data_IF_426946257423
#
_entry.id   IF_426946257423
#
_cell.length_a   1.000
_cell.length_b   1.000
_cell.length_c   1.000
_cell.angle_alpha   90.00
_cell.angle_beta   90.00
_cell.angle_gamma   90.00
#
_symmetry.space_group_name_H-M   'P 1'
#
loop_
_entity.id
_entity.type
_entity.pdbx_description
1 polymer ?
#
# COMPACT_ATOMS: atom_id res chain seq x y z
N UNK A 1 29.89 2.46 33.53
CA UNK A 1 30.46 1.37 32.19
C UNK A 1 29.79 0.90 31.53
N UNK A 2 29.64 1.26 30.40
CA UNK A 2 28.86 0.79 29.24
C UNK A 2 29.57 -0.59 29.01
N UNK A 3 29.01 -1.76 29.41
CA UNK A 3 29.47 -2.81 28.71
C UNK A 3 29.43 -2.61 27.01
N UNK A 4 30.64 -2.24 26.48
CA UNK A 4 30.17 -2.57 25.03
C UNK A 4 30.08 -3.88 24.55
N UNK A 5 28.61 -4.44 24.33
CA UNK A 5 28.70 -5.57 23.34
C UNK A 5 28.65 -5.78 22.07
N UNK A 6 29.61 -6.30 21.56
CA UNK A 6 30.13 -6.41 20.02
C UNK A 6 28.56 -6.56 19.22
N UNK A 7 28.22 -5.66 18.45
CA UNK A 7 26.99 -5.25 17.57
C UNK A 7 26.66 -6.73 16.66
N UNK A 8 25.81 -6.91 15.98
CA UNK A 8 25.50 -7.85 15.25
C UNK A 8 26.51 -8.38 14.31
N UNK A 9 27.48 -9.75 13.90
CA UNK A 9 28.20 -9.95 13.32
C UNK A 9 29.98 -9.70 14.49
N UNK A 10 29.73 -8.79 14.69
CA UNK A 10 31.14 -8.27 15.81
C UNK A 10 31.76 -9.52 16.52
N UNK A 11 30.82 -10.13 16.98
CA UNK A 11 31.09 -11.57 17.81
C UNK A 11 32.20 -12.24 17.57
N UNK A 12 31.81 -12.55 15.93
CA UNK A 12 32.55 -13.28 15.06
C UNK A 12 33.79 -13.21 14.68
N UNK A 13 33.29 -12.06 13.75
CA UNK A 13 34.90 -10.97 13.60
C UNK A 13 35.65 -11.02 15.20
N UNK A 14 35.48 -10.47 16.20
CA UNK A 14 36.77 -10.50 17.15
C UNK A 14 37.12 -12.08 17.32
N UNK A 15 36.16 -13.02 16.94
CA UNK A 15 36.91 -14.68 17.33
C UNK A 15 37.64 -14.90 16.27
N UNK A 16 37.32 -14.41 15.16
CA UNK A 16 38.21 -14.82 13.87
C UNK A 16 39.83 -14.25 14.37
N UNK A 17 39.74 -13.03 14.35
CA UNK A 17 40.53 -11.74 15.24
C UNK A 17 41.29 -12.42 16.54
N UNK A 18 41.16 -13.08 17.16
CA UNK A 18 41.69 -13.61 18.41
C UNK A 18 42.43 -15.25 17.90
N UNK A 19 41.61 -15.91 17.00
CA UNK A 19 42.57 -17.04 16.11
C UNK A 19 43.33 -16.60 15.39
N UNK A 20 43.61 -15.37 14.91
CA UNK A 20 44.51 -14.77 14.34
C UNK A 20 45.73 -14.58 14.63
N UNK A 21 45.42 -14.00 16.51
CA UNK A 21 46.75 -13.58 16.96
C UNK A 21 47.33 -14.94 17.59
N UNK A 22 46.66 -15.84 17.74
CA UNK A 22 46.82 -16.92 18.19
C UNK A 22 47.68 -18.09 17.38
N UNK A 23 47.02 -18.08 15.82
CA UNK A 23 48.02 -18.91 15.18
C UNK A 23 49.31 -17.63 14.78
N UNK A 24 49.51 -16.54 15.10
CA UNK A 24 50.85 -15.57 14.79
C UNK A 24 52.05 -15.90 16.12
N UNK A 25 51.17 -15.69 17.19
CA UNK A 25 51.44 -16.49 18.54
C UNK A 25 52.73 -17.84 18.42
N UNK A 26 52.03 -19.10 17.64
CA UNK A 26 52.64 -19.79 17.22
C UNK A 26 54.14 -19.79 16.15
N UNK A 27 54.01 -18.60 15.49
CA UNK A 27 55.04 -18.57 14.58
C UNK A 27 55.03 -18.46 13.06
N UNK A 28 53.75 -18.37 12.94
CA UNK A 28 52.80 -18.59 12.13
C UNK A 28 52.69 -16.94 11.30
N UNK A 29 53.02 -16.71 10.19
CA UNK A 29 52.62 -15.53 9.49
C UNK A 29 51.20 -15.52 9.04
N UNK A 30 50.22 -14.74 9.61
CA UNK A 30 48.85 -14.84 9.21
C UNK A 30 48.61 -13.25 8.46
N UNK A 31 48.48 -13.07 7.27
CA UNK A 31 47.43 -12.18 6.30
C UNK A 31 46.09 -12.41 6.24
N UNK A 32 45.58 -11.26 6.77
CA UNK A 32 43.95 -11.28 6.23
C UNK A 32 43.57 -10.27 5.33
N UNK A 33 43.25 -10.61 4.04
CA UNK A 33 42.38 -9.81 2.95
C UNK A 33 41.46 -10.10 3.02
N UNK A 34 40.46 -8.96 2.29
CA UNK A 34 39.58 -8.83 1.52
C UNK A 34 39.13 -9.29 0.26
N UNK A 35 38.37 -10.88 -0.25
CA UNK A 35 38.08 -11.45 -1.08
C UNK A 35 37.02 -10.76 -1.77
N UNK A 36 36.35 -10.34 -3.07
CA UNK A 36 34.96 -10.52 -3.46
C UNK A 36 33.86 -11.83 -3.59
N UNK A 37 33.34 -11.61 -3.25
CA UNK A 37 31.95 -13.17 -3.13
C UNK A 37 31.29 -12.90 -4.71
N UNK A 38 31.36 -14.23 -4.99
CA UNK A 38 30.46 -14.69 -6.24
C UNK A 38 31.28 -14.05 -7.36
N UNK A 39 32.61 -14.09 -7.20
CA UNK A 39 33.10 -13.83 -8.19
C UNK A 39 34.22 -14.95 -8.94
N UNK A 40 33.59 -16.04 -8.54
CA UNK A 40 34.72 -17.15 -9.27
C UNK A 40 36.38 -17.42 -8.24
N UNK A 41 36.43 -16.84 -7.41
CA UNK A 41 37.80 -17.34 -6.68
C UNK A 41 37.63 -18.82 -5.88
N UNK A 42 38.63 -19.98 -6.80
CA UNK A 42 38.21 -20.77 -6.14
C UNK A 42 37.59 -21.76 -4.68
N UNK A 43 38.68 -20.88 -4.10
CA UNK A 43 39.01 -21.07 -2.55
C UNK A 43 37.85 -20.26 -1.88
N UNK A 44 37.72 -19.23 -2.22
CA UNK A 44 36.23 -18.40 -1.74
C UNK A 44 34.89 -19.77 -2.07
N UNK A 45 34.81 -19.87 -2.96
CA UNK A 45 33.46 -20.45 -3.45
C UNK A 45 33.68 -22.41 -2.80
N UNK A 46 35.17 -22.41 -2.67
CA UNK A 46 34.26 -23.94 -2.20
C UNK A 46 34.65 -23.44 0.11
N UNK A 47 35.17 -22.17 0.56
CA UNK A 47 34.43 -21.63 1.54
C UNK A 47 32.99 -21.49 1.74
N UNK A 48 32.37 -20.66 0.96
CA UNK A 48 30.78 -20.71 0.99
C UNK A 48 30.02 -21.61 0.93
N UNK A 49 30.32 -22.73 -0.19
CA UNK A 49 29.92 -24.02 -0.23
C UNK A 49 29.63 -24.69 1.15
N UNK A 50 31.55 -24.83 2.09
CA UNK A 50 30.88 -25.52 3.08
C UNK A 50 30.32 -25.02 4.37
N UNK A 51 30.22 -23.23 4.16
CA UNK A 51 29.45 -22.79 4.93
C UNK A 51 27.88 -23.06 4.71
N UNK A 52 27.91 -23.00 3.53
CA UNK A 52 26.59 -23.48 3.44
C UNK A 52 25.81 -25.04 3.68
N UNK A 53 26.39 -25.75 3.47
CA UNK A 53 26.50 -26.98 4.11
C UNK A 53 26.31 -26.98 5.59
N UNK A 54 27.10 -26.31 6.21
CA UNK A 54 27.09 -26.59 7.59
C UNK A 54 25.70 -25.50 8.23
N UNK A 55 25.18 -24.62 7.49
CA UNK A 55 24.07 -24.35 7.42
C UNK A 55 22.72 -25.05 7.67
N UNK A 56 22.76 -25.91 7.02
CA UNK A 56 21.56 -27.09 6.76
C UNK A 56 21.92 -28.01 8.39
N UNK A 57 22.33 -28.44 9.00
CA UNK A 57 22.68 -28.90 10.12
C UNK A 57 22.21 -28.23 11.33
N UNK A 58 21.62 -28.96 12.28
CA UNK A 58 21.26 -28.53 13.41
C UNK A 58 22.79 -28.38 13.97
N UNK A 59 22.49 -27.20 14.99
CA UNK A 59 23.51 -26.36 15.70
C UNK A 59 24.57 -27.47 16.44
N UNK A 60 25.80 -28.19 16.49
CA UNK A 60 26.13 -29.12 17.29
C UNK A 60 27.04 -27.81 18.27
N UNK A 61 27.10 -26.80 18.70
CA UNK A 61 28.47 -25.86 19.18
C UNK A 61 27.77 -25.09 20.23
N UNK A 62 29.25 -24.65 21.27
CA UNK A 62 29.10 -23.43 22.04
C UNK A 62 28.04 -22.30 21.98
N UNK A 63 27.79 -21.99 20.65
CA UNK A 63 27.46 -20.77 20.17
C UNK A 63 25.98 -20.74 20.36
N UNK A 64 24.85 -20.13 21.04
CA UNK A 64 23.78 -20.38 21.18
C UNK A 64 22.89 -18.91 20.59
N UNK A 65 23.75 -18.21 20.31
CA UNK A 65 23.38 -17.01 19.50
C UNK A 65 22.88 -17.10 18.48
N UNK A 66 21.61 -16.75 18.14
CA UNK A 66 20.59 -16.39 17.28
C UNK A 66 21.11 -14.75 16.47
N UNK A 67 21.01 -14.68 15.49
CA UNK A 67 20.99 -13.66 14.11
C UNK A 67 20.02 -12.78 14.54
N UNK A 68 19.99 -11.25 14.33
CA UNK A 68 18.65 -10.97 14.34
C UNK A 68 17.61 -10.95 12.89
N UNK A 69 18.39 -11.04 11.98
CA UNK A 69 17.80 -11.28 10.96
C UNK A 69 17.57 -12.55 10.62
N UNK A 70 17.89 -13.57 11.23
CA UNK A 70 17.42 -14.53 10.98
C UNK A 70 16.01 -14.68 11.83
N UNK A 71 16.01 -14.30 13.15
CA UNK A 71 14.72 -14.24 13.83
C UNK A 71 13.40 -13.56 12.78
N UNK A 72 14.44 -12.33 12.63
CA UNK A 72 12.85 -11.30 11.59
C UNK A 72 13.00 -11.89 9.92
N UNK A 73 13.44 -12.53 9.67
CA UNK A 73 13.10 -13.12 8.51
C UNK A 73 12.07 -14.49 8.94
N UNK A 74 12.65 -15.11 9.95
CA UNK A 74 10.92 -16.37 10.27
C UNK A 74 10.05 -15.59 11.14
N UNK A 75 9.53 -14.02 11.43
CA UNK A 75 8.53 -13.32 11.47
C UNK A 75 8.01 -13.01 10.36
N UNK A 76 8.64 -13.10 9.64
CA UNK A 76 8.28 -12.36 8.01
C UNK A 76 7.75 -13.39 7.52
N UNK A 77 8.19 -14.51 7.59
CA UNK A 77 7.69 -15.77 6.68
C UNK A 77 6.47 -16.12 7.51
N UNK A 78 6.56 -16.11 8.69
CA UNK A 78 5.15 -16.45 9.48
C UNK A 78 3.92 -15.36 9.49
N UNK A 79 4.15 -14.18 9.29
CA UNK A 79 3.36 -13.29 9.29
C UNK A 79 2.74 -13.51 7.49
N UNK A 80 4.04 -13.77 6.65
CA UNK A 80 3.12 -13.79 5.11
C UNK A 80 2.56 -15.47 5.19
N UNK A 81 2.57 -16.69 5.72
CA UNK A 81 2.09 -17.68 5.73
C UNK A 81 0.50 -17.39 6.18
N UNK A 82 0.63 -16.69 7.64
CA UNK A 82 -0.84 -16.13 8.37
C UNK A 82 -1.44 -15.38 7.51
N UNK A 83 -1.25 -14.45 6.73
CA UNK A 83 -1.98 -14.00 6.03
C UNK A 83 -2.26 -14.83 4.50
N UNK A 84 -1.92 -15.22 4.25
CA UNK A 84 -1.84 -16.53 3.07
C UNK A 84 -3.46 -17.35 3.53
N UNK A 85 -3.20 -18.11 4.29
CA UNK A 85 -4.23 -18.62 4.82
C UNK A 85 -5.42 -18.14 5.27
N UNK A 86 -5.42 -16.81 6.03
CA UNK A 86 -6.44 -15.93 6.11
C UNK A 86 -7.37 -15.73 4.96
N UNK A 87 -6.75 -15.21 4.17
CA UNK A 87 -6.90 -14.66 2.62
C UNK A 87 -7.85 -15.88 2.10
N UNK A 88 -6.87 -17.34 1.74
CA UNK A 88 -7.56 -17.91 1.75
C UNK A 88 -8.50 -18.95 2.17
N UNK A 89 -9.04 -18.55 3.50
CA UNK A 89 -10.06 -18.75 4.71
C UNK A 89 -11.50 -18.00 4.23
N UNK A 90 -11.20 -16.47 4.25
CA UNK A 90 -11.89 -15.40 3.79
C UNK A 90 -12.91 -16.07 2.46
N UNK A 91 -12.01 -16.29 1.31
CA UNK A 91 -12.29 -16.89 0.08
C UNK A 91 -13.18 -17.70 0.10
N UNK A 92 -13.22 -19.01 0.70
CA UNK A 92 -13.96 -19.97 0.94
C UNK A 92 -15.17 -19.57 1.44
N UNK A 93 -15.14 -18.42 2.32
CA UNK A 93 -16.54 -18.22 3.20
C UNK A 93 -17.24 -17.20 2.42
N UNK A 94 -16.49 -16.78 1.05
CA UNK A 94 -17.08 -15.47 0.42
C UNK A 94 -17.74 -16.42 -1.08
N UNK A 95 -17.93 -17.53 -1.29
CA UNK A 95 -18.39 -18.17 -2.31
C UNK A 95 -19.66 -17.40 -2.08
N UNK A 96 -20.55 -17.61 -1.32
CA UNK A 96 -22.19 -16.93 -1.37
C UNK A 96 -22.20 -15.27 -1.13
N UNK A 97 -21.64 -14.70 -1.28
CA UNK A 97 -21.62 -13.22 -1.12
C UNK A 97 -20.42 -12.36 -2.28
N UNK A 98 -20.01 -13.60 -3.31
CA UNK A 98 -19.09 -12.73 -4.26
C UNK A 98 -19.26 -12.09 -5.19
N UNK A 99 -20.64 -12.19 -5.90
CA UNK A 99 -21.21 -11.90 -7.19
C UNK A 99 -20.64 -10.29 -7.80
N UNK A 100 -20.56 -9.35 -6.18
CA UNK A 100 -20.69 -8.30 -6.36
C UNK A 100 -19.27 -7.26 -6.26
N UNK A 101 -18.05 -8.12 -6.01
CA UNK A 101 -16.94 -7.47 -5.59
C UNK A 101 -16.15 -7.98 -7.02
N UNK A 102 -15.47 -6.82 -7.47
CA UNK A 102 -14.66 -7.27 -8.98
C UNK A 102 -13.35 -7.98 -8.46
N UNK A 103 -13.17 -8.61 -8.92
CA UNK A 103 -11.92 -10.07 -9.35
C UNK A 103 -10.58 -9.93 -10.57
N UNK A 104 -9.72 -9.08 -9.91
CA UNK A 104 -8.87 -9.23 -11.30
C UNK A 104 -8.91 -10.41 -11.69
N UNK A 105 -9.02 -10.22 -13.14
CA UNK A 105 -8.85 -11.66 -14.01
C UNK A 105 -7.64 -11.91 -14.12
N UNK A 106 -7.38 -13.66 -14.15
CA UNK A 106 -6.37 -14.21 -14.67
C UNK A 106 -5.47 -13.50 -15.90
N UNK A 107 -3.93 -12.99 -15.68
CA UNK A 107 -3.27 -12.37 -16.36
C UNK A 107 -3.76 -10.32 -16.08
N UNK A 108 -4.40 -10.38 -15.10
CA UNK A 108 -4.40 -8.64 -14.93
C UNK A 108 -2.71 -8.20 -14.86
N UNK A 109 -2.54 -7.54 -15.75
CA UNK A 109 -1.39 -6.02 -15.70
C UNK A 109 -1.74 -4.92 -15.55
N UNK A 110 -1.31 -4.19 -14.63
CA UNK A 110 -1.33 -2.61 -14.49
C UNK A 110 -1.35 -2.09 -15.97
N UNK A 111 -2.49 -1.37 -15.95
CA UNK A 111 -2.63 -0.36 -16.80
C UNK A 111 -1.63 0.55 -17.45
N UNK A 112 -0.54 0.45 -18.55
CA UNK A 112 0.42 1.09 -19.02
C UNK A 112 0.52 3.06 -18.42
N UNK A 113 -0.71 3.28 -18.68
CA UNK A 113 -1.26 4.28 -18.87
C UNK A 113 -1.35 4.67 -17.16
N UNK A 114 -1.78 3.98 -15.90
CA UNK A 114 -2.05 4.41 -14.68
C UNK A 114 -0.18 4.65 -14.26
N UNK A 115 0.53 3.45 -14.63
CA UNK A 115 1.99 4.07 -14.45
C UNK A 115 2.29 4.78 -14.44
N UNK A 116 2.10 5.83 -15.72
CA UNK A 116 2.74 7.09 -16.40
C UNK A 116 1.66 8.46 -14.78
N UNK A 117 0.66 8.06 -14.54
CA UNK A 117 -0.23 8.55 -14.27
C UNK A 117 0.49 9.35 -12.44
N UNK A 118 0.07 10.39 -11.64
CA UNK A 118 0.29 10.76 -10.73
C UNK A 118 -0.28 9.25 -9.78
N UNK A 119 0.55 9.70 -8.75
CA UNK A 119 0.29 8.08 -8.17
C UNK A 119 -1.06 8.36 -7.46
N UNK A 120 -0.96 9.27 -6.94
CA UNK A 120 -2.43 9.93 -6.06
C UNK A 120 -3.57 9.91 -6.67
N UNK A 121 -3.37 10.05 -8.14
CA UNK A 121 -4.50 9.57 -8.88
C UNK A 121 -4.95 8.40 -9.51
N UNK A 122 -4.03 7.72 -9.63
CA UNK A 122 -3.62 6.12 -9.90
C UNK A 122 -4.45 5.54 -8.72
N UNK A 123 -3.85 5.55 -7.64
CA UNK A 123 -4.40 5.18 -6.17
C UNK A 123 -6.02 5.46 -6.07
N UNK A 124 -6.71 6.95 -6.37
CA UNK A 124 -8.00 7.30 -6.45
C UNK A 124 -8.57 6.29 -7.87
N UNK A 125 -8.49 6.02 -8.58
CA UNK A 125 -8.77 5.12 -10.01
C UNK A 125 -8.70 3.57 -9.34
N UNK A 126 -7.55 3.33 -9.00
CA UNK A 126 -8.16 1.65 -8.17
C UNK A 126 -9.30 1.44 -6.95
N UNK A 127 -9.15 2.74 -6.58
CA UNK A 127 -10.18 3.05 -5.08
C UNK A 127 -11.35 2.92 -6.01
N UNK A 128 -12.21 3.55 -7.12
CA UNK A 128 -12.96 3.45 -7.53
C UNK A 128 -13.55 1.96 -8.41
N UNK A 129 -12.36 1.49 -9.45
CA UNK A 129 -11.96 0.13 -9.87
C UNK A 129 -12.39 -0.62 -8.82
N UNK A 130 -12.34 -1.00 -7.57
CA UNK A 130 -12.47 -1.57 -7.08
C UNK A 130 -13.55 -1.45 -5.52
N UNK A 131 -14.07 -0.61 -5.43
CA UNK A 131 -15.14 -0.30 -5.29
C UNK A 131 -15.08 -0.05 -3.18
N UNK A 132 -13.82 0.58 -3.41
CA UNK A 132 -13.21 0.93 -2.30
C UNK A 132 -13.02 2.65 -2.52
N UNK A 133 -13.76 2.89 -3.10
CA UNK A 133 -13.20 4.77 -2.53
C UNK A 133 -13.97 5.35 -1.91
N UNK A 134 -13.51 6.48 -1.54
CA UNK A 134 -14.04 6.89 0.08
C UNK A 134 -15.09 7.48 -0.48
N UNK A 135 -16.21 7.23 -0.57
CA UNK A 135 -17.46 7.66 -1.36
C UNK A 135 -18.76 6.95 -0.29
N UNK A 136 -19.95 7.96 -0.30
CA UNK A 136 -20.81 7.53 0.58
C UNK A 136 -20.75 5.78 1.00
N UNK A 137 -21.01 4.88 0.07
CA UNK A 137 -21.60 3.21 0.19
C UNK A 137 -20.85 2.68 0.53
N UNK A 138 -19.13 3.31 0.43
CA UNK A 138 -17.83 2.79 0.82
C UNK A 138 -17.89 3.17 2.08
N UNK A 139 -17.98 4.51 2.64
CA UNK A 139 -17.99 4.80 4.32
C UNK A 139 -18.79 4.43 4.96
N UNK A 140 -19.92 4.32 4.52
CA UNK A 140 -21.29 4.01 5.26
C UNK A 140 -20.67 2.15 5.75
N UNK A 141 -20.56 1.39 4.66
CA UNK A 141 -19.76 0.32 4.83
C UNK A 141 -18.88 -0.36 5.92
N UNK A 142 -17.67 0.68 6.02
CA UNK A 142 -16.65 0.46 7.07
C UNK A 142 -16.97 1.49 8.36
N UNK A 143 -18.70 2.17 8.51
CA UNK A 143 -18.86 2.75 9.57
C UNK A 143 -18.28 4.25 9.99
N UNK A 144 -16.76 4.69 9.05
CA UNK A 144 -16.98 5.85 8.76
C UNK A 144 -17.75 7.21 8.51
N UNK A 145 -19.32 6.76 7.80
CA UNK A 145 -20.31 7.61 7.41
C UNK A 145 -21.61 6.93 8.10
N UNK A 146 -22.04 7.63 8.66
CA UNK A 146 -23.62 7.03 9.64
C UNK A 146 -24.44 7.30 8.04
N UNK A 147 -24.56 7.96 6.84
CA UNK A 147 -25.17 8.07 5.89
C UNK A 147 -24.54 7.09 4.64
N UNK A 148 -24.96 6.29 3.45
CA UNK A 148 -24.67 6.27 2.22
C UNK A 148 -25.08 7.11 1.22
N UNK A 149 -25.46 8.18 1.41
CA UNK A 149 -26.08 9.01 0.67
C UNK A 149 -25.07 10.38 0.11
N UNK A 150 -25.31 10.70 -1.07
CA UNK A 150 -24.54 11.01 -1.89
C UNK A 150 -24.67 12.56 -1.17
N UNK A 151 -23.67 12.99 -0.70
CA UNK A 151 -23.61 14.99 -0.14
C UNK A 151 -23.55 16.22 -1.26
N UNK A 152 -23.40 15.16 -2.28
CA UNK A 152 -23.57 16.20 -3.48
C UNK A 152 -24.87 16.79 -4.09
N UNK A 153 -25.25 15.83 -4.41
CA UNK A 153 -26.86 15.99 -4.97
C UNK A 153 -27.92 15.49 -3.74
N UNK A 154 -27.87 14.96 -2.67
CA UNK A 154 -28.43 14.28 -1.87
C UNK A 154 -29.78 13.09 -2.17
N UNK A 155 -29.38 12.65 -3.48
CA UNK A 155 -29.77 11.62 -4.02
C UNK A 155 -29.45 10.26 -3.70
N UNK A 156 -29.93 9.34 -2.91
CA UNK A 156 -29.45 8.07 -3.31
C UNK A 156 -28.44 8.24 -2.65
N UNK A 157 -28.05 6.34 -2.52
CA UNK A 157 -26.47 6.00 -2.31
C UNK A 157 -25.48 6.82 -3.63
N UNK A 158 -24.37 7.48 -2.61
CA UNK A 158 -23.29 7.49 -3.72
C UNK A 158 -22.11 6.38 -3.57
N UNK A 159 -22.55 5.54 -4.88
CA UNK A 159 -22.04 4.96 -5.39
C UNK A 159 -20.99 5.17 -6.70
N UNK A 160 -20.12 4.02 -7.32
CA UNK A 160 -19.61 4.39 -8.09
C UNK A 160 -20.34 4.86 -9.36
N UNK A 161 -21.01 3.96 -9.60
CA UNK A 161 -23.01 3.98 -10.96
C UNK A 161 -23.12 5.50 -10.48
N UNK A 162 -23.40 5.71 -9.26
CA UNK A 162 -24.00 6.69 -9.08
C UNK A 162 -23.76 8.40 -9.82
N UNK A 163 -22.39 8.35 -9.70
CA UNK A 163 -21.23 9.28 -9.78
C UNK A 163 -21.32 9.12 -11.84
N UNK A 164 -21.76 8.31 -12.41
CA UNK A 164 -20.93 8.45 -13.29
C UNK A 164 -22.20 8.68 -14.09
N UNK A 165 -23.21 8.08 -13.90
CA UNK A 165 -25.06 8.26 -14.75
C UNK A 165 -25.64 9.02 -14.20
N UNK A 166 -25.88 9.54 -12.79
CA UNK A 166 -27.19 10.14 -12.25
C UNK A 166 -26.54 11.24 -11.32
N UNK A 167 -25.67 11.90 -11.22
CA UNK A 167 -25.23 12.53 -9.81
C UNK A 167 -25.13 13.74 -10.93
N UNK A 168 -26.53 14.92 -10.08
CA UNK A 168 -26.57 15.95 -10.69
C UNK A 168 -25.12 17.12 -10.62
N UNK A 169 -24.29 17.10 -9.18
CA UNK A 169 -23.20 17.83 -8.81
C UNK A 169 -22.46 17.41 -9.89
N UNK A 170 -22.22 16.34 -10.85
CA UNK A 170 -21.07 15.55 -11.63
C UNK A 170 -21.64 15.84 -12.88
N UNK A 171 -22.93 16.85 -13.19
CA UNK A 171 -23.63 16.66 -14.64
C UNK A 171 -22.47 17.23 -15.74
N UNK A 172 -21.82 18.21 -15.05
CA UNK A 172 -20.70 19.05 -16.22
C UNK A 172 -19.61 17.69 -16.51
N UNK A 173 -18.90 17.25 -15.63
CA UNK A 173 -17.55 16.43 -15.57
C UNK A 173 -18.13 14.85 -16.63
N UNK A 174 -19.28 14.85 -15.80
CA UNK A 174 -19.94 13.56 -16.79
C UNK A 174 -20.29 13.45 -18.61
N UNK A 175 -20.40 14.91 -18.98
CA UNK A 175 -20.65 15.22 -20.42
C UNK A 175 -19.25 15.25 -20.79
N UNK A 176 -18.24 15.80 -20.15
CA UNK A 176 -16.87 15.53 -20.82
C UNK A 176 -16.27 14.32 -20.66
N UNK A 177 -16.92 13.40 -19.71
CA UNK A 177 -16.44 12.08 -19.87
C UNK A 177 -16.95 11.45 -20.81
N UNK A 178 -18.58 11.42 -21.21
CA UNK A 178 -19.45 10.80 -22.15
C UNK A 178 -18.61 11.52 -23.30
N UNK A 179 -18.75 12.67 -23.56
CA UNK A 179 -17.37 13.50 -24.98
C UNK A 179 -16.42 12.12 -25.05
N UNK A 180 -15.41 12.04 -24.17
CA UNK A 180 -14.11 11.03 -24.12
C UNK A 180 -14.29 10.03 -24.52
N UNK A 181 -15.37 9.01 -23.95
CA UNK A 181 -15.40 8.19 -24.52
C UNK A 181 -16.26 7.78 -25.73
N UNK A 182 -16.66 8.97 -26.02
CA UNK A 182 -17.67 8.58 -27.49
C UNK A 182 -16.42 8.72 -28.36
N UNK A 183 -15.26 9.71 -28.47
CA UNK A 183 -14.28 9.71 -29.22
C UNK A 183 -13.28 8.56 -28.87
N UNK A 184 -13.00 8.02 -27.92
CA UNK A 184 -12.14 6.51 -28.09
C UNK A 184 -13.20 5.48 -28.39
N UNK A 185 -13.98 5.32 -29.06
CA UNK A 185 -15.18 4.57 -29.54
C UNK A 185 -15.73 3.33 -28.65
N UNK A 186 -15.99 4.35 -26.60
CA UNK A 186 -16.46 2.88 -26.30
C UNK A 186 -17.55 3.46 -25.77
N UNK A 187 -18.65 2.77 -25.74
CA UNK A 187 -20.10 2.77 -25.62
C UNK A 187 -20.27 3.38 -24.01
N UNK A 188 -21.26 3.81 -24.29
CA UNK A 188 -21.40 5.19 -22.74
C UNK A 188 -22.24 4.06 -21.74
N UNK A 189 -22.51 3.96 -20.39
CA UNK A 189 -23.29 3.20 -19.35
C UNK A 189 -24.40 2.93 -20.32
N UNK A 190 -24.95 1.92 -20.02
CA UNK A 190 -26.49 1.50 -20.23
C UNK A 190 -27.02 1.39 -18.89
N UNK A 191 -28.46 1.71 -18.85
CA UNK A 191 -29.08 1.73 -17.64
C UNK A 191 -29.47 -0.04 -17.28
N UNK A 192 -29.56 -0.64 -18.56
CA UNK A 192 -30.13 -2.09 -18.66
C UNK A 192 -29.29 -2.77 -17.84
N UNK A 193 -27.34 -2.59 -18.06
CA UNK A 193 -26.50 -3.74 -17.45
C UNK A 193 -26.64 -3.61 -15.69
N UNK A 194 -26.14 -4.81 -15.52
CA UNK A 194 -26.38 -4.87 -14.27
C UNK A 194 -25.22 -4.44 -13.34
N UNK A 195 -23.76 -4.11 -13.76
CA UNK A 195 -22.24 -3.14 -13.52
C UNK A 195 -21.92 -2.75 -14.73
N UNK A 196 -22.77 -1.68 -15.40
CA UNK A 196 -22.11 -1.03 -16.51
C UNK A 196 -20.22 -0.26 -16.32
N UNK A 197 -20.38 0.08 -14.84
CA UNK A 197 -19.31 0.99 -14.44
C UNK A 197 -17.84 -0.44 -14.29
N UNK A 198 -18.08 -1.65 -13.84
CA UNK A 198 -17.28 -2.74 -14.45
C UNK A 198 -16.74 -2.82 -15.64
N UNK A 199 -17.48 -3.41 -16.51
CA UNK A 199 -17.03 -2.65 -17.80
C UNK A 199 -16.31 -1.85 -18.40
N UNK A 200 -17.11 -0.45 -17.90
CA UNK A 200 -15.74 0.47 -18.22
C UNK A 200 -14.21 0.84 -17.35
N UNK A 201 -14.65 0.44 -16.33
CA UNK A 201 -13.21 0.57 -15.89
C UNK A 201 -12.37 -0.89 -16.28
N UNK A 202 -12.73 -1.58 -16.75
CA UNK A 202 -11.52 -3.02 -17.71
C UNK A 202 -11.66 -2.48 -18.54
N UNK A 203 -12.64 -1.35 -19.85
CA UNK A 203 -11.68 -0.86 -21.31
C UNK A 203 -10.66 -0.41 -20.82
N UNK A 204 -9.76 -0.40 -21.56
CA UNK A 204 -8.34 0.60 -21.59
C UNK A 204 -8.39 1.81 -21.95
N UNK A 205 -9.49 1.87 -22.86
CA UNK A 205 -9.87 3.20 -23.97
C UNK A 205 -10.55 3.85 -23.24
N UNK A 206 -11.39 3.78 -22.30
CA UNK A 206 -11.87 4.36 -21.04
C UNK A 206 -10.84 5.15 -20.07
N UNK A 207 -9.56 4.72 -19.73
CA UNK A 207 -8.63 5.06 -19.14
C UNK A 207 -8.36 6.66 -18.89
N UNK A 208 -8.31 7.00 -19.88
CA UNK A 208 -8.07 8.55 -20.02
C UNK A 208 -9.02 9.58 -19.64
N UNK A 209 -10.60 8.92 -19.92
CA UNK A 209 -11.82 9.81 -19.49
C UNK A 209 -12.19 9.68 -18.46
N UNK A 210 -12.11 8.43 -17.51
CA UNK A 210 -11.73 7.83 -16.53
C UNK A 210 -11.22 8.96 -15.16
N UNK A 211 -9.78 9.16 -15.56
CA UNK A 211 -8.82 9.66 -14.76
C UNK A 211 -9.35 11.26 -14.99
N UNK A 212 -9.61 11.60 -16.16
CA UNK A 212 -10.13 13.09 -16.14
C UNK A 212 -11.14 13.22 -14.94
N UNK A 213 -12.59 12.75 -15.14
CA UNK A 213 -13.37 12.54 -14.19
C UNK A 213 -13.21 12.59 -12.52
N UNK A 214 -12.11 11.50 -12.88
CA UNK A 214 -12.02 11.36 -11.10
C UNK A 214 -11.04 11.85 -10.85
N UNK A 215 -10.40 12.78 -11.01
CA UNK A 215 -9.65 13.93 -11.14
C UNK A 215 -10.25 15.26 -10.87
N UNK A 216 -11.24 14.99 -11.60
CA UNK A 216 -12.16 16.72 -11.49
C UNK A 216 -12.65 16.04 -9.76
N UNK A 217 -13.44 15.19 -9.46
CA UNK A 217 -13.55 14.64 -8.20
C UNK A 217 -12.87 15.03 -7.31
N UNK A 218 -11.42 14.67 -7.03
CA UNK A 218 -10.19 14.73 -6.41
C UNK A 218 -10.13 16.38 -5.95
N UNK A 219 -10.24 17.02 -7.15
CA UNK A 219 -9.76 18.18 -7.17
C UNK A 219 -10.80 19.43 -6.35
N UNK A 220 -12.31 18.51 -6.58
CA UNK A 220 -13.26 19.63 -5.36
C UNK A 220 -12.64 19.56 -3.31
N UNK A 221 -12.71 17.58 -3.74
CA UNK A 221 -12.26 17.43 -2.52
C UNK A 221 -11.13 18.12 -1.74
N UNK A 222 -10.42 18.19 -2.61
CA UNK A 222 -8.98 19.23 -2.15
C UNK A 222 -9.42 20.87 -2.18
N UNK A 223 -9.70 21.07 -2.67
CA UNK A 223 -10.69 22.60 -2.48
C UNK A 223 -11.33 22.58 -1.57
N UNK A 224 -12.11 21.93 -1.14
CA UNK A 224 -13.18 21.61 0.15
C UNK A 224 -12.28 21.32 1.22
N UNK A 225 -11.28 20.35 1.27
CA UNK A 225 -10.87 20.55 2.40
C UNK A 225 -9.64 21.66 2.79
N UNK A 226 -9.10 22.29 1.81
CA UNK A 226 -8.35 23.34 1.65
C UNK A 226 -9.24 24.77 2.04
N UNK A 227 -10.48 24.86 1.96
CA UNK A 227 -11.52 25.89 2.43
C UNK A 227 -11.63 25.32 3.97
N UNK A 228 -12.34 24.24 3.89
CA UNK A 228 -11.96 24.17 5.97
C UNK A 228 -11.01 24.05 6.67
N UNK A 229 -9.82 23.73 5.97
CA UNK A 229 -8.34 24.49 6.63
C UNK A 229 -8.11 25.97 6.65
N UNK A 230 -8.30 27.00 5.45
CA UNK A 230 -8.67 28.07 5.58
C UNK A 230 -9.61 28.82 7.04
N UNK A 231 -10.69 28.32 7.13
CA UNK A 231 -12.08 28.78 7.64
C UNK A 231 -11.62 28.69 9.50
N UNK A 232 -10.81 27.41 9.37
CA UNK A 232 -10.34 26.71 10.51
C UNK A 232 -9.47 27.92 11.23
N UNK A 233 -8.21 28.16 9.81
CA UNK A 233 -6.93 28.92 10.43
C UNK A 233 -7.16 30.76 10.24
N UNK A 234 -8.48 30.49 9.91
CA UNK A 234 -9.46 32.79 9.97
C UNK A 234 -9.90 32.46 11.14
N UNK A 235 -10.67 31.61 11.32
CA UNK A 235 -11.80 31.15 12.80
C UNK A 235 -10.82 31.10 13.85
N UNK A 236 -9.71 31.24 14.57
CA UNK A 236 -8.44 31.67 15.13
C UNK A 236 -9.59 31.96 16.51
N UNK A 237 -9.65 30.74 17.30
CA UNK A 237 -9.78 31.53 18.79
C UNK A 237 -11.34 32.74 19.26
N UNK A 238 -12.42 32.96 18.25
CA UNK A 238 -13.50 34.14 18.57
C UNK A 238 -13.84 33.38 20.07
N UNK A 239 -14.00 32.09 19.46
CA UNK A 239 -14.93 31.24 21.06
C UNK A 239 -13.54 31.40 22.22
N UNK A 240 -12.34 31.53 22.28
CA UNK A 240 -11.76 31.56 23.28
C UNK A 240 -11.52 33.05 23.74
N UNK A 241 -12.20 33.95 22.71
CA UNK A 241 -12.22 35.81 23.77
C UNK A 241 -13.65 35.51 24.27
N UNK A 242 -14.76 35.16 23.66
CA UNK A 242 -15.98 35.05 23.96
C UNK A 242 -16.08 34.82 25.58
N UNK A 243 -15.14 33.38 25.77
CA UNK A 243 -15.31 32.83 27.51
C UNK A 243 -14.49 33.45 28.38
N UNK A 244 -13.38 34.73 27.90
CA UNK A 244 -13.07 35.47 28.66
C UNK A 244 -13.59 37.07 29.21
N UNK A 245 -14.32 36.97 28.32
CA UNK A 245 -15.66 38.41 28.49
C UNK A 245 -16.31 37.91 29.28
N UNK A 246 -17.29 36.53 29.65
CA UNK A 246 -18.19 35.74 30.46
C UNK A 246 -17.57 35.52 31.75
N UNK A 247 -16.21 35.62 31.84
CA UNK A 247 -15.67 35.31 33.41
C UNK A 247 -14.80 36.31 33.70
N UNK A 248 -14.68 37.54 33.08
CA UNK A 248 -14.59 38.82 33.89
C UNK A 248 -15.91 39.53 33.92
N UNK A 249 -17.37 39.37 34.04
CA UNK A 249 -18.52 39.79 34.96
C UNK A 249 -18.83 39.13 35.50
N UNK A 250 -18.04 38.70 37.05
CA UNK A 250 -19.07 38.03 37.73
C UNK A 250 -17.71 37.95 39.41
#
# INVERSE_FOLDING_TARGET
MATLWPGPGQALALRAHDLAKELQATGRRVTICWVPGHKGVPGNEEADKAAKKAAGKPRTGKYSGISLAHAQRACTEAYRAARANWLAAKLAKRAQRASQAYYPPRGWKLDPMLANTPKHLARRYYQFKTGHAPIGAYLHRIKARDFPNCLGCSRGTETVRHLLTNCRQWCHQREKLYAGLAEAGVKALQDSEQCPEARLFQDPKATTALLAFIGAIREREDNQQAWEQAYKTDNWGIEALDEGEREGEG
#
